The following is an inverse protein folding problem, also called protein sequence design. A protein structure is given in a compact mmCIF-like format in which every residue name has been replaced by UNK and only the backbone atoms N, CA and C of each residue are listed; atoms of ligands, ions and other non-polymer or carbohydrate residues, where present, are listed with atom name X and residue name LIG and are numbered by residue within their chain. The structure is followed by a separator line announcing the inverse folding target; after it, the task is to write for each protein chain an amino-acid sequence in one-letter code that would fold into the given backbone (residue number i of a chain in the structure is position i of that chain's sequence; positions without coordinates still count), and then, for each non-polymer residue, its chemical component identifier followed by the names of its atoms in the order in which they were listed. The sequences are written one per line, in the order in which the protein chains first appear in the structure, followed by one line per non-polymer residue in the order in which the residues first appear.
data_IF_511247062501
#
_entry.id   IF_511247062501
#
_cell.length_a   1.000
_cell.length_b   1.000
_cell.length_c   1.000
_cell.angle_alpha   90.00
_cell.angle_beta   90.00
_cell.angle_gamma   90.00
#
_symmetry.space_group_name_H-M   'P 1'
#
loop_
_entity.id
_entity.type
_entity.pdbx_description
1 polymer ?
#
# COMPACT_ATOMS: atom_id res chain seq x y z
N UNK A 1 14.95 33.80 8.99
CA UNK A 1 13.74 34.28 7.99
C UNK A 1 13.50 33.02 7.25
N UNK A 2 12.36 32.35 7.25
CA UNK A 2 10.64 32.37 7.47
C UNK A 2 10.26 30.87 8.00
N UNK A 3 10.06 30.68 9.31
CA UNK A 3 9.18 29.55 9.72
C UNK A 3 7.78 29.79 9.71
N UNK A 4 7.54 30.52 8.52
CA UNK A 4 6.41 31.12 8.73
C UNK A 4 5.04 30.44 7.92
N UNK A 5 5.75 29.27 7.05
CA UNK A 5 4.92 28.71 6.11
C UNK A 5 4.72 27.79 5.89
N UNK A 6 5.11 27.18 7.16
CA UNK A 6 4.88 25.61 7.88
C UNK A 6 3.47 25.68 8.15
N UNK A 7 2.93 26.62 8.53
CA UNK A 7 1.58 27.07 9.63
C UNK A 7 0.62 26.97 9.23
N UNK A 8 -0.02 26.57 7.77
CA UNK A 8 -1.37 27.01 6.98
C UNK A 8 -2.21 26.37 6.75
N UNK A 9 -2.14 25.21 6.95
CA UNK A 9 -3.08 24.24 6.54
C UNK A 9 -4.02 23.29 7.06
N UNK A 10 -4.05 23.69 8.53
CA UNK A 10 -5.14 23.19 9.23
C UNK A 10 -6.01 24.01 10.26
N UNK A 11 -5.49 25.41 10.65
CA UNK A 11 -5.79 26.49 11.74
C UNK A 11 -5.36 27.88 10.49
N UNK A 12 -6.61 28.37 11.12
CA UNK A 12 -6.22 30.21 10.62
C UNK A 12 -4.69 30.51 11.20
N UNK A 13 -4.75 31.56 9.85
CA UNK A 13 -3.19 32.55 9.78
C UNK A 13 -3.27 33.00 10.73
N UNK A 14 -2.01 32.85 11.68
CA UNK A 14 -1.38 33.96 12.60
C UNK A 14 -0.60 33.18 13.95
N UNK A 15 -0.92 31.78 14.44
CA UNK A 15 -0.03 31.06 15.42
C UNK A 15 1.69 30.73 14.73
N UNK A 16 2.13 31.23 15.86
CA UNK A 16 3.62 30.58 15.07
C UNK A 16 3.41 29.34 16.12
N UNK A 17 3.62 27.98 15.45
CA UNK A 17 3.78 26.67 15.60
C UNK A 17 4.84 26.50 16.14
N UNK A 18 5.29 25.81 16.94
CA UNK A 18 6.44 25.59 17.86
C UNK A 18 6.80 24.46 16.85
N UNK A 19 8.43 24.40 16.90
CA UNK A 19 9.15 23.47 15.99
C UNK A 19 8.75 21.78 16.91
N UNK A 20 8.43 21.76 18.05
CA UNK A 20 7.90 20.62 18.57
C UNK A 20 6.57 20.29 18.39
N UNK A 21 5.78 20.82 17.73
CA UNK A 21 4.67 20.95 17.16
C UNK A 21 4.40 20.51 15.73
N UNK A 22 4.97 21.50 14.92
CA UNK A 22 5.03 21.13 13.43
C UNK A 22 5.78 19.10 13.25
N UNK A 23 7.05 18.90 14.20
CA UNK A 23 7.32 18.00 14.56
C UNK A 23 5.96 16.57 14.35
N UNK A 24 5.12 17.09 15.91
CA UNK A 24 4.23 15.59 16.47
C UNK A 24 2.96 16.30 14.85
N UNK A 25 2.79 17.31 14.56
CA UNK A 25 1.68 16.93 12.93
C UNK A 25 1.86 16.38 12.00
N UNK A 26 3.62 16.21 11.58
CA UNK A 26 4.32 15.31 10.59
C UNK A 26 3.98 14.18 11.19
N UNK A 27 4.54 13.43 12.41
CA UNK A 27 4.34 11.88 12.84
C UNK A 27 2.47 11.95 13.19
N UNK A 28 2.00 12.52 13.65
CA UNK A 28 0.43 12.09 13.29
C UNK A 28 0.10 11.75 11.84
N UNK A 29 0.52 12.86 10.51
CA UNK A 29 -0.09 12.94 9.53
C UNK A 29 0.54 10.89 9.02
N UNK A 30 1.76 10.87 9.43
CA UNK A 30 2.59 9.80 9.36
C UNK A 30 1.55 8.54 9.65
N UNK A 31 1.39 8.77 10.38
CA UNK A 31 0.34 7.66 11.89
C UNK A 31 -0.74 7.33 10.90
N UNK A 32 -1.42 8.25 10.52
CA UNK A 32 -3.20 7.90 9.63
C UNK A 32 -2.47 7.62 8.41
N UNK A 33 -1.43 8.19 7.64
CA UNK A 33 -1.21 7.35 6.18
C UNK A 33 -1.09 6.25 6.72
N UNK A 34 -0.45 5.55 7.61
CA UNK A 34 -0.27 4.69 7.60
C UNK A 34 -0.78 3.50 7.86
N UNK A 35 -2.27 3.94 8.84
CA UNK A 35 -3.44 3.64 9.30
C UNK A 35 -3.99 3.15 7.83
N UNK A 36 -3.99 4.32 7.02
CA UNK A 36 -4.94 4.20 6.11
C UNK A 36 -4.37 2.60 4.95
N UNK A 37 -2.76 2.79 5.19
CA UNK A 37 -2.19 1.84 4.06
C UNK A 37 -2.73 0.48 4.66
N UNK A 38 -2.56 0.11 5.93
CA UNK A 38 -2.95 -1.06 6.62
C UNK A 38 -4.67 -1.23 6.15
N UNK A 39 -5.70 -0.34 6.55
CA UNK A 39 -6.86 -0.13 5.93
C UNK A 39 -7.15 -0.79 4.14
N UNK A 40 -6.30 -0.25 3.83
CA UNK A 40 -6.69 -0.42 1.95
C UNK A 40 -5.97 -2.05 1.81
N UNK A 41 -4.27 -2.03 2.28
CA UNK A 41 -3.94 -3.79 2.50
C UNK A 41 -5.23 -5.05 2.61
N UNK A 42 -5.86 -4.59 3.88
CA UNK A 42 -6.62 -5.55 4.77
C UNK A 42 -8.00 -5.84 3.70
N UNK A 43 -8.75 -4.53 3.01
CA UNK A 43 -9.78 -4.97 2.54
C UNK A 43 -9.29 -5.37 0.99
N UNK A 44 -8.16 -4.98 0.13
CA UNK A 44 -7.50 -5.48 -1.04
C UNK A 44 -7.55 -7.01 -0.40
N UNK A 45 -6.61 -7.17 0.11
CA UNK A 45 -6.62 -8.76 0.97
C UNK A 45 -7.71 -9.72 0.28
N UNK A 46 -9.08 -9.10 1.19
CA UNK A 46 -10.53 -9.59 1.21
C UNK A 46 -10.97 -9.89 -0.26
N UNK A 47 -10.82 -8.49 -1.14
CA UNK A 47 -11.60 -8.26 -2.26
C UNK A 47 -10.74 -9.22 -2.99
N UNK A 48 -9.21 -9.52 -3.30
CA UNK A 48 -8.35 -10.40 -4.09
C UNK A 48 -9.19 -11.51 -4.01
N UNK A 49 -8.40 -12.22 -2.73
CA UNK A 49 -8.88 -13.37 -2.09
C UNK A 49 -10.10 -13.96 -1.69
N UNK A 50 -10.96 -13.66 -1.46
CA UNK A 50 -11.88 -13.89 -0.92
C UNK A 50 -13.10 -14.41 -1.64
N UNK A 51 -13.33 -15.84 -1.65
CA UNK A 51 -14.11 -17.09 -2.73
C UNK A 51 -15.50 -16.28 -2.94
N UNK A 52 -15.95 -15.37 -2.00
CA UNK A 52 -17.32 -14.79 -2.36
C UNK A 52 -17.01 -13.65 -3.98
N UNK A 53 -15.76 -13.18 -4.54
CA UNK A 53 -15.80 -12.79 -5.62
C UNK A 53 -15.18 -13.48 -6.37
N UNK A 54 -15.82 -13.87 -7.88
CA UNK A 54 -15.54 -14.30 -8.96
C UNK A 54 -13.86 -14.90 -9.02
N UNK A 55 -13.17 -13.97 -8.90
CA UNK A 55 -11.48 -13.84 -9.00
C UNK A 55 -10.65 -15.14 -7.99
N UNK A 56 -11.30 -14.19 -7.04
CA UNK A 56 -10.94 -14.96 -5.21
C UNK A 56 -10.98 -16.48 -5.63
N UNK A 57 -12.66 -16.87 -6.30
CA UNK A 57 -12.76 -18.17 -6.32
C UNK A 57 -12.55 -19.34 -7.03
N UNK A 58 -12.16 -18.38 -8.31
CA UNK A 58 -10.95 -18.67 -9.33
C UNK A 58 -9.50 -19.34 -8.72
N UNK A 59 -9.21 -18.09 -8.29
CA UNK A 59 -7.96 -18.66 -7.15
C UNK A 59 -8.02 -19.40 -6.39
N UNK A 60 -8.84 -19.88 -6.01
CA UNK A 60 -9.02 -20.61 -4.59
C UNK A 60 -8.79 -22.24 -5.44
N UNK A 61 -10.16 -22.31 -6.60
CA UNK A 61 -9.86 -23.42 -7.00
C UNK A 61 -8.51 -23.83 -7.63
N UNK A 62 -7.79 -23.21 -8.28
CA UNK A 62 -6.54 -23.42 -8.60
C UNK A 62 -5.59 -23.74 -8.02
N UNK A 63 -5.48 -23.66 -6.56
CA UNK A 63 -4.39 -23.75 -5.39
C UNK A 63 -4.33 -25.11 -5.13
N UNK A 64 -2.92 -25.96 -5.09
CA UNK A 64 -2.62 -26.88 -5.18
C UNK A 64 -3.02 -27.75 -3.67
N UNK A 65 -3.50 -27.02 -3.33
CA UNK A 65 -3.96 -28.08 -1.74
C UNK A 65 -5.01 -28.78 -1.57
N UNK A 66 -4.71 -29.72 -0.92
CA UNK A 66 -6.07 -30.54 -0.75
C UNK A 66 -7.08 -30.57 0.73
N UNK A 67 -7.99 -30.22 0.67
CA UNK A 67 -8.84 -30.02 2.06
C UNK A 67 -8.22 -31.19 2.94
N UNK A 68 -8.37 -30.76 4.06
CA UNK A 68 -8.57 -31.87 5.38
C UNK A 68 -9.84 -33.23 5.22
N UNK A 69 -9.54 -33.98 4.69
CA UNK A 69 -10.24 -35.68 3.84
C UNK A 69 -9.90 -35.72 2.30
N UNK A 70 -8.66 -34.97 1.68
CA UNK A 70 -8.07 -35.82 0.21
C UNK A 70 -8.82 -34.97 -0.98
N UNK A 71 -9.86 -34.44 -0.39
CA UNK A 71 -10.93 -33.34 -1.56
C UNK A 71 -9.82 -32.09 -2.15
N UNK A 72 -10.05 -31.78 -3.27
CA UNK A 72 -9.86 -30.89 -4.35
C UNK A 72 -10.35 -29.89 -3.78
N UNK A 73 -10.28 -28.88 -3.87
CA UNK A 73 -11.10 -27.52 -3.88
C UNK A 73 -11.84 -27.38 -4.76
N UNK A 74 -11.70 -27.89 -5.99
CA UNK A 74 -11.82 -27.48 -7.57
C UNK A 74 -13.25 -28.36 -7.32
N UNK A 75 -14.24 -29.14 -6.57
CA UNK A 75 -15.21 -29.46 -6.54
C UNK A 75 -16.43 -29.26 -4.78
N UNK A 76 -15.79 -27.85 -4.63
CA UNK A 76 -16.53 -27.27 -3.23
C UNK A 76 -17.02 -25.78 -3.75
N UNK A 77 -18.39 -25.20 -2.61
CA UNK A 77 -18.56 -24.07 -2.83
C UNK A 77 -17.78 -23.73 -2.51
N UNK A 78 -17.98 -21.94 -2.88
CA UNK A 78 -17.49 -20.73 -2.41
C UNK A 78 -17.59 -20.64 -1.26
N UNK A 79 -19.07 -21.01 -0.47
CA UNK A 79 -18.28 -20.88 1.52
C UNK A 79 -18.11 -21.88 2.13
N UNK A 80 -17.99 -23.21 1.16
CA UNK A 80 -16.98 -24.41 1.72
C UNK A 80 -15.83 -23.84 1.74
N UNK A 81 -15.44 -23.28 0.90
CA UNK A 81 -13.98 -22.58 0.68
C UNK A 81 -13.48 -21.58 1.49
N UNK A 82 -14.40 -20.85 1.67
CA UNK A 82 -14.59 -19.17 2.39
C UNK A 82 -14.49 -19.90 3.92
N UNK A 83 -15.20 -20.88 4.58
CA UNK A 83 -15.34 -21.47 6.07
C UNK A 83 -13.78 -22.33 6.08
N UNK A 84 -12.99 -22.92 5.31
CA UNK A 84 -11.79 -23.52 5.52
C UNK A 84 -10.70 -21.88 5.41
N UNK A 85 -11.16 -21.22 4.75
CA UNK A 85 -9.66 -20.70 4.49
C UNK A 85 -9.74 -19.40 6.08
N UNK A 86 -11.14 -19.13 6.23
CA UNK A 86 -11.18 -18.61 7.89
C UNK A 86 -10.82 -19.33 9.08
N UNK A 87 -10.97 -20.88 8.79
CA UNK A 87 -10.51 -21.40 10.15
C UNK A 87 -8.82 -21.48 9.87
N UNK A 88 -7.63 -20.82 8.80
CA UNK A 88 -6.43 -21.25 9.27
C UNK A 88 -6.56 -19.21 9.10
N UNK A 89 -6.89 -18.20 8.04
CA UNK A 89 -6.48 -17.47 7.90
C UNK A 89 -7.81 -16.13 8.65
N UNK A 90 -7.70 -16.20 10.11
CA UNK A 90 -8.38 -15.69 10.72
C UNK A 90 -8.28 -14.18 10.57
N UNK A 91 -9.00 -13.12 11.33
CA UNK A 91 -9.20 -11.87 11.13
C UNK A 91 -7.01 -11.34 11.74
N UNK A 92 -6.88 -11.87 12.60
CA UNK A 92 -5.86 -11.64 13.13
C UNK A 92 -4.58 -12.03 12.20
N UNK A 93 -4.55 -12.89 11.78
CA UNK A 93 -3.64 -13.30 10.48
C UNK A 93 -3.47 -12.32 9.36
N UNK A 94 -5.37 -11.50 8.89
CA UNK A 94 -5.25 -10.82 7.98
C UNK A 94 -4.85 -9.07 8.18
N UNK A 95 -5.23 -8.63 9.40
CA UNK A 95 -4.48 -7.54 10.17
C UNK A 95 -3.10 -7.65 10.20
N UNK A 96 -2.14 -8.82 10.93
CA UNK A 96 -0.88 -8.83 11.00
C UNK A 96 0.07 -8.92 9.33
N UNK A 97 -0.59 -9.24 8.75
CA UNK A 97 0.14 -9.44 6.94
C UNK A 97 -0.52 -8.02 6.47
N UNK A 98 -1.53 -7.22 6.59
CA UNK A 98 -2.04 -5.83 6.18
C UNK A 98 -0.56 -4.86 6.80
N UNK A 99 -0.45 -5.39 8.07
CA UNK A 99 0.50 -4.43 8.65
C UNK A 99 1.99 -4.42 8.37
N UNK A 100 2.37 -5.73 8.09
CA UNK A 100 3.78 -5.69 7.31
C UNK A 100 3.81 -5.61 5.66
N UNK A 101 3.10 -6.18 5.01
CA UNK A 101 2.95 -5.62 3.93
C UNK A 101 2.97 -3.67 3.85
N UNK A 102 1.95 -3.08 4.43
CA UNK A 102 2.02 -1.76 4.28
C UNK A 102 3.67 -1.46 4.91
N UNK A 103 4.11 -1.60 6.02
CA UNK A 103 5.46 -1.61 6.46
C UNK A 103 6.53 -2.28 5.74
N UNK A 104 6.58 -3.18 4.34
CA UNK A 104 7.10 -3.71 3.77
C UNK A 104 7.15 -2.45 2.83
N UNK A 105 5.92 -2.07 1.77
CA UNK A 105 5.96 -0.62 0.60
C UNK A 105 6.34 0.21 1.20
N UNK A 106 6.35 0.76 2.74
CA UNK A 106 7.48 1.59 3.24
C UNK A 106 8.78 1.79 3.27
N UNK A 107 9.19 0.41 3.23
CA UNK A 107 10.58 0.35 3.23
C UNK A 107 11.09 0.62 1.73
N UNK A 108 10.38 0.10 0.67
CA UNK A 108 10.62 0.00 -0.22
C UNK A 108 10.65 1.48 -1.04
N UNK A 109 9.69 2.51 -0.62
CA UNK A 109 10.03 3.26 -0.95
C UNK A 109 10.56 4.01 -0.54
N UNK A 110 11.08 3.72 0.82
CA UNK A 110 12.13 4.24 1.23
C UNK A 110 13.71 4.44 0.83
N UNK A 111 14.04 2.84 0.30
CA UNK A 111 15.44 2.72 -0.28
C UNK A 111 14.72 3.22 -2.07
N UNK A 112 14.05 3.42 -2.39
CA UNK A 112 13.65 4.09 -3.60
C UNK A 112 13.54 5.58 -3.65
N UNK A 113 14.21 6.20 -2.64
CA UNK A 113 13.94 7.53 -2.78
C UNK A 113 12.85 8.37 -2.22
N UNK A 114 12.12 8.07 -2.17
CA UNK A 114 10.58 8.67 -2.41
C UNK A 114 10.68 9.70 -0.91
N UNK A 115 11.61 9.17 -0.05
CA UNK A 115 11.53 9.91 1.10
C UNK A 115 12.35 11.38 1.06
N UNK A 116 13.37 11.30 0.01
CA UNK A 116 14.48 12.01 -0.36
C UNK A 116 14.32 13.42 -1.21
N UNK A 117 13.86 12.73 -2.17
CA UNK A 117 13.45 13.44 -3.81
C UNK A 117 12.13 13.18 -3.79
N UNK A 118 11.40 14.19 -4.73
CA UNK A 118 10.22 14.04 -5.38
C UNK A 118 9.98 12.98 -6.32
N UNK A 119 9.55 12.16 -6.34
CA UNK A 119 9.16 11.32 -7.41
C UNK A 119 8.23 10.97 -7.96
N UNK A 120 8.00 10.95 -9.84
CA UNK A 120 6.83 10.82 -10.25
C UNK A 120 5.78 9.36 -10.04
N UNK A 121 5.00 9.83 -10.01
CA UNK A 121 3.58 8.56 -10.02
C UNK A 121 3.94 7.22 -10.62
N UNK A 122 5.10 7.89 -11.91
CA UNK A 122 5.27 6.72 -12.74
C UNK A 122 5.86 5.85 -12.50
N UNK A 123 6.95 6.01 -11.55
CA UNK A 123 8.37 5.59 -10.69
C UNK A 123 7.73 4.45 -9.71
N UNK A 124 6.20 4.91 -9.16
CA UNK A 124 5.87 4.13 -8.18
C UNK A 124 5.36 3.08 -8.88
N UNK A 125 4.84 3.26 -10.45
CA UNK A 125 3.72 2.51 -11.18
C UNK A 125 4.85 0.89 -11.22
N UNK A 126 6.32 1.30 -11.52
CA UNK A 126 6.95 0.71 -12.68
C UNK A 126 8.10 0.06 -11.18
N UNK A 127 7.48 0.74 -10.34
CA UNK A 127 8.13 -0.39 -9.02
C UNK A 127 7.24 -1.16 -8.53
N UNK A 128 6.02 -0.75 -8.63
CA UNK A 128 4.90 -1.69 -8.60
C UNK A 128 4.75 -2.84 -9.56
N UNK A 129 5.23 -2.95 -10.40
CA UNK A 129 5.35 -3.75 -11.58
C UNK A 129 6.09 -4.78 -11.47
N UNK A 130 7.60 -4.34 -11.28
CA UNK A 130 8.81 -4.89 -11.07
C UNK A 130 8.54 -5.68 -9.59
N UNK A 131 8.03 -5.62 -8.59
CA UNK A 131 7.85 -6.22 -7.75
C UNK A 131 6.30 -7.26 -7.65
N UNK A 132 5.53 -6.86 -8.64
CA UNK A 132 4.49 -7.88 -8.71
C UNK A 132 5.44 -8.95 -10.16
N UNK A 133 6.35 -8.70 -10.33
CA UNK A 133 6.79 -9.78 -11.53
C UNK A 133 7.78 -10.60 -10.82
N UNK A 134 8.62 -9.83 -9.78
CA UNK A 134 9.41 -10.75 -8.91
C UNK A 134 8.62 -11.73 -8.42
N UNK A 135 7.45 -11.25 -7.43
CA UNK A 135 6.51 -12.20 -6.69
C UNK A 135 5.88 -13.32 -7.43
N UNK A 136 5.46 -13.18 -8.89
CA UNK A 136 5.29 -14.08 -9.92
C UNK A 136 6.76 -15.36 -9.72
N UNK A 137 7.61 -14.20 -10.48
CA UNK A 137 8.77 -15.11 -10.56
C UNK A 137 9.03 -16.02 -9.68
N UNK A 138 9.26 -15.85 -8.37
CA UNK A 138 9.36 -16.48 -7.30
C UNK A 138 8.23 -17.18 -6.55
N UNK A 139 7.60 -17.43 -7.17
CA UNK A 139 6.50 -18.34 -6.71
C UNK A 139 6.44 -19.28 -7.88
N UNK A 140 6.73 -19.36 -9.07
CA UNK A 140 7.25 -20.04 -9.92
C UNK A 140 7.78 -21.32 -9.69
N UNK A 141 8.90 -20.72 -8.78
CA UNK A 141 9.76 -21.90 -8.61
C UNK A 141 9.22 -22.32 -6.87
N UNK A 142 8.83 -21.55 -5.81
CA UNK A 142 7.72 -21.84 -4.79
C UNK A 142 6.88 -23.11 -4.70
N UNK A 143 6.31 -23.01 -5.95
CA UNK A 143 4.75 -23.76 -6.31
C UNK A 143 5.04 -24.69 -7.73
N UNK A 144 4.27 -25.52 -8.48
CA UNK A 144 3.64 -25.97 -8.75
C UNK A 144 2.47 -25.26 -9.30
N UNK A 145 2.47 -24.25 -9.08
CA UNK A 145 1.01 -23.24 -9.15
C UNK A 145 0.68 -23.55 -10.72
N UNK A 146 -0.62 -23.20 -11.19
CA UNK A 146 -0.82 -22.61 -12.69
C UNK A 146 -0.70 -21.33 -12.74
N UNK A 147 -0.63 -21.12 -14.34
CA UNK A 147 -0.24 -19.71 -14.59
C UNK A 147 -1.34 -18.43 -14.16
N UNK A 148 -2.82 -18.88 -13.50
CA UNK A 148 -3.37 -18.05 -13.21
C UNK A 148 -3.36 -17.58 -11.82
N UNK A 149 -3.00 -18.34 -10.97
CA UNK A 149 -2.73 -18.29 -9.57
C UNK A 149 -1.20 -16.98 -9.14
N UNK A 150 -0.52 -17.70 -10.57
CA UNK A 150 0.76 -16.77 -10.02
C UNK A 150 0.70 -15.54 -10.95
N UNK A 151 0.10 -14.77 -12.18
CA UNK A 151 -0.74 -13.64 -12.15
C UNK A 151 -1.47 -12.80 -11.91
N UNK A 152 -2.32 -13.85 -10.39
CA UNK A 152 -3.15 -13.01 -9.99
C UNK A 152 -2.78 -12.40 -8.58
N UNK A 153 -1.67 -13.38 -7.84
CA UNK A 153 -1.30 -12.55 -6.83
C UNK A 153 -0.13 -11.81 -6.96
N UNK A 154 0.64 -11.63 -8.68
CA UNK A 154 1.56 -10.39 -9.00
C UNK A 154 0.45 -9.58 -9.26
N UNK A 155 -0.64 -9.42 -9.54
CA UNK A 155 -1.39 -8.19 -9.72
C UNK A 155 -1.69 -7.86 -8.21
N UNK A 156 -2.30 -8.62 -7.55
CA UNK A 156 -2.13 -7.80 -5.90
C UNK A 156 -1.31 -7.58 -5.58
N UNK A 157 0.14 -7.58 -5.58
CA UNK A 157 1.53 -7.41 -5.35
C UNK A 157 1.84 -6.34 -5.48
N UNK A 158 1.07 -5.63 -7.34
CA UNK A 158 1.37 -4.53 -7.71
C UNK A 158 0.64 -3.82 -7.03
N UNK A 159 -0.62 -4.14 -7.27
CA UNK A 159 -2.24 -3.41 -6.44
C UNK A 159 -1.52 -2.65 -4.84
N UNK A 160 -0.85 -3.63 -4.26
CA UNK A 160 -0.67 -3.32 -2.78
C UNK A 160 0.23 -2.03 -2.66
N UNK A 161 1.15 -2.51 -3.34
CA UNK A 161 2.69 -1.44 -3.24
C UNK A 161 2.28 -0.22 -3.96
N UNK A 162 1.58 -0.09 -4.97
CA UNK A 162 1.07 1.43 -5.52
C UNK A 162 -0.12 2.01 -4.43
N UNK A 163 -0.96 1.68 -4.60
CA UNK A 163 -2.18 1.93 -3.19
C UNK A 163 -0.93 2.61 -2.39
N UNK A 164 -0.61 1.72 -1.59
CA UNK A 164 -0.04 2.27 -0.13
C UNK A 164 1.26 2.67 -0.68
N UNK A 165 1.80 2.78 -1.83
CA UNK A 165 2.76 3.91 -2.15
C UNK A 165 2.19 5.26 -2.39
N UNK A 166 0.75 5.33 -3.01
CA UNK A 166 -0.18 6.46 -2.88
C UNK A 166 -0.06 7.13 -1.86
N UNK A 167 -1.02 6.58 -0.50
CA UNK A 167 -0.91 6.76 0.84
C UNK A 167 0.01 7.04 1.70
N UNK A 168 1.33 6.74 1.76
CA UNK A 168 2.44 6.73 2.13
C UNK A 168 3.61 8.57 1.44
N UNK A 169 3.44 8.33 0.19
CA UNK A 169 4.21 8.77 -0.79
C UNK A 169 3.92 10.32 -1.24
N UNK A 170 2.67 10.40 -0.95
CA UNK A 170 1.97 11.85 -1.55
C UNK A 170 2.75 12.92 -0.50
N UNK A 171 3.66 13.90 -0.68
CA UNK A 171 3.89 15.29 0.12
C UNK A 171 3.51 16.35 -0.55
N UNK A 172 1.97 16.93 -0.04
CA UNK A 172 1.17 17.49 -0.63
C UNK A 172 2.31 19.07 -0.41
N UNK A 173 3.00 19.02 0.60
CA UNK A 173 3.44 20.52 1.41
C UNK A 173 4.53 20.90 0.74
N UNK A 174 5.61 19.96 0.00
CA UNK A 174 6.86 20.84 -0.51
C UNK A 174 7.06 21.46 -2.25
N UNK A 175 5.58 21.36 -2.52
CA UNK A 175 4.60 22.34 -4.10
C UNK A 175 4.71 24.10 -3.82
N UNK A 176 4.16 23.66 -2.91
CA UNK A 176 3.61 25.25 -3.06
C UNK A 176 4.61 25.94 -1.53
N UNK A 177 6.08 25.41 -1.05
CA UNK A 177 7.02 26.29 -0.69
C UNK A 177 7.97 26.91 -1.79
N UNK A 178 7.75 25.75 -2.97
CA UNK A 178 8.71 26.64 -4.30
C UNK A 178 7.85 27.39 -4.92
N UNK A 179 7.03 27.50 -5.07
CA UNK A 179 5.79 28.61 -5.30
C UNK A 179 5.30 30.01 -4.93
N UNK A 180 6.02 29.79 -3.50
CA UNK A 180 6.16 30.82 -2.87
C UNK A 180 7.12 31.44 -2.68
N UNK A 181 8.38 30.78 -2.60
CA UNK A 181 9.99 30.90 -2.81
C UNK A 181 10.05 32.22 -4.21
N UNK A 182 9.36 31.48 -5.14
CA UNK A 182 9.89 32.12 -6.55
C UNK A 182 8.92 33.15 -6.68
N UNK A 183 7.26 33.50 -5.71
CA UNK A 183 6.52 34.60 -5.13
C UNK A 183 7.52 35.66 -4.85
N UNK A 184 7.86 35.26 -3.54
CA UNK A 184 8.66 36.29 -2.69
C UNK A 184 9.75 36.71 -3.53
N UNK A 185 10.71 36.04 -4.78
CA UNK A 185 12.12 36.07 -5.38
C UNK A 185 11.32 37.70 -6.30
N UNK A 186 10.25 37.30 -7.12
CA UNK A 186 9.66 37.86 -8.16
C UNK A 186 8.94 39.09 -7.86
N UNK A 187 8.91 39.14 -6.21
CA UNK A 187 8.07 40.84 -5.94
C UNK A 187 9.67 41.09 -5.17
N UNK A 188 10.86 40.62 -5.13
CA UNK A 188 12.06 41.58 -4.89
C UNK A 188 12.80 41.97 -5.89
N UNK A 189 12.35 41.69 -7.30
CA UNK A 189 12.77 42.62 -8.60
C UNK A 189 11.99 43.35 -9.10
N UNK A 190 10.96 43.89 -8.37
CA UNK A 190 10.15 44.77 -9.10
C UNK A 190 10.07 46.11 -7.83
#
# INVERSE_FOLDING_TARGET
MSNKLINEFIFEDGEWISQREARIRQIIIFIFRFALGIFFSAHLWDFMFNPIWMHGYLWSLNQPYLMEGGDSLSEKSALDILEYQNKFYGPWHQMGYSLLSTLGTWLILRFAGFATVDRSVWRLILISIFCGFITAFIRSFLQQQRLFPCIHESFFVFLLIFLNGICLAINWHKKEEKEFINLKENKKEK
#
